data_IF_893300651270
#
_entry.id   IF_893300651270
#
_cell.length_a   1.000
_cell.length_b   1.000
_cell.length_c   1.000
_cell.angle_alpha   90.00
_cell.angle_beta   90.00
_cell.angle_gamma   90.00
#
_symmetry.space_group_name_H-M   'P 1'
#
loop_
_entity.id
_entity.type
_entity.pdbx_description
1 polymer ?
#
# COMPACT_ATOMS: atom_id res chain seq x y z
N UNK A 1 26.54 28.91 22.53
CA UNK A 1 26.52 27.74 21.29
C UNK A 1 25.02 27.30 21.44
N UNK A 2 24.37 27.36 21.83
CA UNK A 2 22.52 26.62 22.43
C UNK A 2 21.37 26.88 21.40
N UNK A 3 21.34 28.35 21.01
CA UNK A 3 20.27 29.35 20.18
C UNK A 3 19.88 28.50 18.93
N UNK A 4 21.40 28.14 17.75
CA UNK A 4 21.01 28.37 16.61
C UNK A 4 21.50 26.69 16.41
N UNK A 5 21.11 25.54 16.99
CA UNK A 5 21.45 24.17 17.22
C UNK A 5 19.48 23.85 17.18
N UNK A 6 19.12 24.67 17.92
CA UNK A 6 17.60 24.30 18.34
C UNK A 6 16.59 24.79 17.20
N UNK A 7 17.07 25.89 16.83
CA UNK A 7 16.42 26.55 15.74
C UNK A 7 16.84 26.00 14.23
N UNK A 8 17.68 25.37 13.85
CA UNK A 8 17.65 24.67 13.05
C UNK A 8 17.07 23.04 13.06
N UNK A 9 16.79 22.32 14.20
CA UNK A 9 15.60 21.23 14.52
C UNK A 9 14.73 21.66 14.29
N UNK A 10 13.96 23.06 15.16
CA UNK A 10 12.97 23.61 14.54
C UNK A 10 12.36 23.88 13.42
N UNK A 11 13.75 24.28 12.62
CA UNK A 11 13.26 24.78 10.89
C UNK A 11 13.59 23.74 10.26
N UNK A 12 13.75 22.39 10.36
CA UNK A 12 14.06 21.14 10.01
C UNK A 12 12.48 20.21 10.92
N UNK A 13 11.94 20.24 11.62
CA UNK A 13 10.70 20.06 12.10
C UNK A 13 9.89 20.44 11.64
N UNK A 14 9.68 21.58 11.67
CA UNK A 14 8.15 22.86 10.74
C UNK A 14 8.38 23.25 9.50
N UNK A 15 9.69 23.25 8.80
CA UNK A 15 9.74 22.89 7.56
C UNK A 15 9.36 22.26 6.54
N UNK A 16 9.59 22.37 5.09
CA UNK A 16 9.58 21.70 4.29
C UNK A 16 9.74 19.96 4.44
N UNK A 17 11.55 19.56 5.10
CA UNK A 17 11.86 18.31 5.25
C UNK A 17 10.99 17.72 6.27
N UNK A 18 10.36 18.88 7.22
CA UNK A 18 9.68 18.35 8.37
C UNK A 18 8.03 17.46 8.19
N UNK A 19 7.78 18.26 6.89
CA UNK A 19 6.21 17.47 6.33
C UNK A 19 6.25 16.71 5.31
N UNK A 20 7.79 16.59 4.39
CA UNK A 20 7.85 16.18 2.97
C UNK A 20 8.22 14.69 3.68
N UNK A 21 9.36 14.39 4.79
CA UNK A 21 10.18 13.02 5.30
C UNK A 21 8.88 12.30 5.63
N UNK A 22 7.85 12.56 6.87
CA UNK A 22 6.89 11.83 7.43
C UNK A 22 5.50 11.55 6.29
N UNK A 23 5.49 12.77 5.52
CA UNK A 23 4.32 12.33 4.63
C UNK A 23 4.69 11.24 3.71
N UNK A 24 5.92 11.36 3.07
CA UNK A 24 6.49 10.51 1.95
C UNK A 24 6.55 8.74 2.76
N UNK A 25 7.04 8.95 4.44
CA UNK A 25 7.21 7.54 5.00
C UNK A 25 5.48 6.73 5.03
N UNK A 26 4.29 7.67 5.67
CA UNK A 26 2.88 7.59 5.61
C UNK A 26 2.75 6.95 4.26
N UNK A 27 2.69 8.15 3.69
CA UNK A 27 2.49 7.32 1.48
C UNK A 27 2.91 6.09 1.17
N UNK A 28 4.63 5.91 1.82
CA UNK A 28 4.93 4.69 1.01
C UNK A 28 4.49 3.46 1.72
N UNK A 29 3.96 3.85 3.15
CA UNK A 29 3.23 2.55 3.82
C UNK A 29 1.96 2.03 3.37
N UNK A 30 0.93 3.47 2.83
CA UNK A 30 -0.22 2.84 2.59
C UNK A 30 -0.52 2.73 1.13
N UNK A 31 0.52 2.73 0.57
CA UNK A 31 0.72 2.52 -1.06
C UNK A 31 1.35 1.17 -0.72
N UNK A 32 2.12 0.69 -0.05
CA UNK A 32 2.50 -0.90 0.19
C UNK A 32 1.55 -1.64 0.50
N UNK A 33 0.78 -1.21 1.34
CA UNK A 33 -0.32 -1.86 1.13
C UNK A 33 -1.53 -2.42 0.61
N UNK A 34 -2.03 -1.44 -0.07
CA UNK A 34 -2.37 -1.13 -1.15
C UNK A 34 -2.27 -1.83 -2.29
N UNK A 35 -0.96 -1.93 -2.63
CA UNK A 35 -0.88 -2.95 -3.74
C UNK A 35 -0.53 -3.95 -3.21
N UNK A 36 0.17 -4.36 -1.92
CA UNK A 36 0.01 -6.06 -0.87
C UNK A 36 -1.73 -6.63 -1.28
N UNK A 37 -2.42 -5.54 -0.91
CA UNK A 37 -3.58 -6.19 -1.22
C UNK A 37 -4.06 -7.22 -2.54
N UNK A 38 -3.63 -6.19 -3.73
CA UNK A 38 -3.84 -6.70 -5.25
C UNK A 38 -3.23 -7.86 -5.30
N UNK A 39 -1.93 -7.86 -4.88
CA UNK A 39 -0.53 -8.98 -5.00
C UNK A 39 -1.48 -9.56 -4.44
N UNK A 40 -2.25 -10.11 -3.29
CA UNK A 40 -2.63 -11.46 -2.66
C UNK A 40 -3.48 -11.61 -2.90
N UNK A 41 -4.44 -11.32 -3.13
CA UNK A 41 -5.83 -11.62 -3.75
C UNK A 41 -5.86 -11.93 -5.30
N UNK A 42 -4.70 -11.29 -6.06
CA UNK A 42 -4.77 -11.64 -7.85
C UNK A 42 -3.58 -13.56 -7.99
N UNK A 43 -2.95 -13.27 -6.51
CA UNK A 43 -2.43 -14.57 -6.26
C UNK A 43 -3.19 -15.71 -5.91
N UNK A 44 -3.95 -15.49 -4.89
CA UNK A 44 -4.75 -16.45 -4.30
C UNK A 44 -6.04 -16.79 -5.79
N UNK A 45 -6.11 -15.83 -6.75
CA UNK A 45 -7.21 -15.52 -8.10
C UNK A 45 -6.35 -16.78 -9.24
N UNK A 46 -5.15 -17.07 -8.67
CA UNK A 46 -4.09 -17.76 -9.40
C UNK A 46 -3.66 -16.58 -10.98
N UNK A 47 -3.44 -16.10 -10.25
CA UNK A 47 -2.75 -14.97 -11.52
C UNK A 47 -1.57 -14.98 -11.44
N UNK A 48 -0.77 -14.94 -12.51
CA UNK A 48 0.66 -14.81 -12.22
C UNK A 48 1.25 -13.09 -12.16
N UNK A 49 1.96 -12.87 -11.94
CA UNK A 49 2.61 -11.67 -11.15
C UNK A 49 3.43 -11.73 -11.42
N UNK A 50 3.97 -10.62 -12.56
CA UNK A 50 5.54 -10.46 -12.89
C UNK A 50 6.34 -9.16 -11.85
N UNK A 51 5.79 -8.14 -11.50
CA UNK A 51 6.35 -6.92 -10.60
C UNK A 51 5.39 -6.77 -9.81
N UNK A 52 6.26 -6.95 -8.77
CA UNK A 52 6.17 -5.58 -7.52
C UNK A 52 6.57 -4.88 -6.94
N UNK A 53 5.89 -3.40 -7.51
CA UNK A 53 7.02 -2.29 -7.16
C UNK A 53 6.38 -1.38 -5.86
N UNK A 54 7.51 -0.71 -5.38
CA UNK A 54 7.51 0.19 -4.39
C UNK A 54 7.95 1.26 -4.73
N UNK A 55 7.41 2.72 -5.37
CA UNK A 55 7.81 3.60 -6.17
C UNK A 55 7.52 3.66 -7.64
N UNK A 56 7.79 4.10 -8.73
CA UNK A 56 8.38 4.59 -9.66
C UNK A 56 9.93 4.79 -10.41
N UNK A 57 10.00 4.98 -11.74
CA UNK A 57 11.31 5.22 -12.45
C UNK A 57 12.45 3.95 -12.52
N UNK A 58 13.45 4.53 -12.26
CA UNK A 58 14.80 3.30 -12.15
C UNK A 58 14.28 2.55 -11.19
N UNK A 59 14.76 1.38 -11.07
CA UNK A 59 15.14 0.09 -9.60
C UNK A 59 16.06 0.47 -9.17
N UNK A 60 16.09 0.81 -8.21
CA UNK A 60 17.28 1.14 -7.01
C UNK A 60 17.89 -0.40 -6.19
N UNK A 61 16.96 -0.95 -5.76
CA UNK A 61 16.79 -2.41 -5.60
C UNK A 61 15.88 -3.96 -5.48
N UNK A 62 16.26 -4.95 -5.88
CA UNK A 62 15.41 -5.69 -5.73
C UNK A 62 15.70 -7.15 -5.76
N UNK A 63 14.69 -8.22 -5.63
CA UNK A 63 15.12 -9.87 -5.87
C UNK A 63 13.85 -10.19 -6.44
N UNK A 64 14.01 -11.50 -6.97
CA UNK A 64 13.14 -12.41 -7.63
C UNK A 64 12.70 -13.45 -6.29
N UNK A 65 11.15 -13.47 -6.46
CA UNK A 65 10.98 -14.21 -5.43
C UNK A 65 10.77 -16.11 -6.17
N UNK A 66 10.05 -17.09 -5.19
CA UNK A 66 10.14 -18.48 -5.67
C UNK A 66 8.46 -18.61 -7.02
N UNK A 67 8.41 -17.67 -6.81
CA UNK A 67 7.29 -17.57 -7.89
C UNK A 67 7.55 -16.97 -9.32
N UNK A 68 8.67 -15.98 -9.40
CA UNK A 68 8.84 -16.00 -10.70
C UNK A 68 9.08 -14.00 -10.43
N UNK A 69 8.20 -13.30 -9.71
CA UNK A 69 7.66 -12.18 -9.19
C UNK A 69 9.01 -11.46 -9.09
N UNK A 70 9.02 -10.47 -9.90
CA UNK A 70 10.46 -8.96 -9.65
C UNK A 70 10.11 -8.27 -8.17
N UNK A 71 10.39 -8.46 -6.85
CA UNK A 71 9.98 -7.32 -6.47
C UNK A 71 10.98 -6.24 -6.01
N UNK A 72 10.87 -5.09 -6.33
CA UNK A 72 11.63 -3.78 -6.26
C UNK A 72 11.25 -2.96 -5.50
N UNK A 73 12.04 -1.49 -4.96
CA UNK A 73 11.96 -0.40 -4.95
C UNK A 73 12.57 0.03 -5.85
N UNK A 74 11.81 1.29 -6.20
CA UNK A 74 12.56 2.13 -7.69
C UNK A 74 12.80 3.77 -6.88
N UNK A 75 13.29 4.62 -7.25
CA UNK A 75 13.87 5.92 -7.08
C UNK A 75 12.67 6.99 -6.99
N UNK A 76 11.14 7.01 -7.32
CA UNK A 76 10.42 7.80 -6.80
C UNK A 76 9.59 7.20 -6.36
N UNK A 77 8.88 7.80 -4.81
CA UNK A 77 8.29 6.92 -3.28
C UNK A 77 6.96 7.78 -3.61
N UNK A 78 6.62 7.87 -4.74
CA UNK A 78 5.27 8.27 -5.18
C UNK A 78 4.04 7.07 -5.19
N UNK A 79 4.08 6.12 -5.46
CA UNK A 79 3.01 5.26 -5.35
C UNK A 79 4.12 3.89 -5.80
N UNK A 80 3.21 3.28 -6.46
CA UNK A 80 3.64 1.09 -6.92
C UNK A 80 2.89 1.11 -7.64
N UNK A 81 3.34 -0.58 -8.11
CA UNK A 81 2.02 -1.04 -8.93
C UNK A 81 2.22 -2.24 -8.73
N UNK A 82 1.20 -2.98 -9.26
CA UNK A 82 1.71 -4.42 -9.37
C UNK A 82 1.61 -4.97 -10.87
N UNK A 83 2.46 -5.39 -11.38
CA UNK A 83 2.63 -5.60 -13.03
C UNK A 83 1.87 -7.27 -12.58
N UNK A 84 0.74 -7.27 -13.56
CA UNK A 84 -0.01 -8.87 -13.85
C UNK A 84 0.70 -9.10 -14.80
N UNK A 85 0.67 -10.78 -15.64
CA UNK A 85 0.60 -11.19 -16.90
C UNK A 85 -0.62 -10.49 -17.82
N UNK A 86 0.08 -10.34 -18.39
CA UNK A 86 -0.70 -10.04 -19.63
C UNK A 86 -1.25 -8.33 -19.80
N UNK A 87 -0.25 -8.09 -19.04
CA UNK A 87 -0.15 -5.97 -18.97
C UNK A 87 0.65 -5.34 -19.51
N UNK A 88 0.92 -4.11 -20.49
CA UNK A 88 1.89 -3.80 -21.12
C UNK A 88 3.00 -3.17 -20.49
N UNK A 89 2.39 -2.30 -19.50
CA UNK A 89 3.01 -1.34 -18.60
C UNK A 89 2.68 -1.00 -17.28
N UNK A 90 3.09 -0.27 -16.33
CA UNK A 90 2.67 0.18 -14.97
C UNK A 90 1.24 0.46 -14.65
N UNK A 91 0.76 0.84 -15.97
CA UNK A 91 -0.77 1.29 -15.47
C UNK A 91 -1.85 0.30 -15.54
N UNK A 92 -1.30 -0.44 -15.55
CA UNK A 92 -2.41 -2.04 -16.29
C UNK A 92 -3.04 -1.65 -17.48
N UNK A 93 -2.20 -1.12 -18.85
CA UNK A 93 -2.67 -1.07 -20.32
C UNK A 93 -2.93 -2.42 -20.84
N UNK A 94 -3.69 -3.54 -21.03
CA UNK A 94 -3.31 -4.41 -22.02
C UNK A 94 -2.21 -4.46 -23.12
N UNK A 95 -1.69 -5.33 -23.11
CA UNK A 95 -0.52 -5.68 -24.47
C UNK A 95 -1.68 -6.10 -25.57
N UNK A 96 -1.94 -5.58 -26.26
CA UNK A 96 -2.68 -6.25 -27.29
C UNK A 96 -1.98 -7.65 -28.28
N UNK A 97 -0.73 -6.88 -28.45
CA UNK A 97 0.36 -7.97 -29.11
C UNK A 97 0.44 -8.86 -28.26
N UNK A 98 1.03 -9.11 -27.17
CA UNK A 98 1.07 -10.17 -26.44
C UNK A 98 -0.10 -11.43 -26.09
N UNK A 99 -1.23 -10.60 -25.53
CA UNK A 99 -2.39 -10.92 -25.68
C UNK A 99 -2.75 -12.63 -26.97
N UNK A 100 -2.76 -11.28 -27.94
CA UNK A 100 -2.78 -12.15 -29.54
C UNK A 100 -1.88 -13.56 -29.26
N UNK A 101 -0.98 -13.54 -28.63
CA UNK A 101 0.11 -14.59 -29.09
C UNK A 101 -0.24 -15.65 -27.76
N UNK A 102 -0.67 -15.29 -26.53
CA UNK A 102 -1.07 -15.89 -25.34
C UNK A 102 -2.07 -17.66 -26.00
N UNK A 103 -0.27 -18.43 -25.12
CA UNK A 103 -1.03 -19.89 -25.60
C UNK A 103 -2.76 -19.94 -24.58
N UNK A 104 -3.43 -20.89 -25.10
CA UNK A 104 -4.73 -21.31 -23.98
C UNK A 104 -4.10 -21.52 -22.44
N UNK A 105 -3.23 -22.28 -22.23
CA UNK A 105 -2.76 -22.24 -21.03
C UNK A 105 -2.00 -21.08 -20.04
N UNK A 106 -1.37 -20.03 -21.08
CA UNK A 106 -0.66 -18.26 -20.53
C UNK A 106 -1.83 -17.64 -20.21
N UNK A 107 -3.92 -17.97 -21.04
CA UNK A 107 -4.81 -17.03 -21.00
C UNK A 107 -5.32 -17.59 -19.40
N UNK A 108 -5.10 -18.43 -18.84
CA UNK A 108 -5.62 -19.26 -17.60
C UNK A 108 -5.27 -18.42 -16.38
N UNK A 109 -3.87 -17.92 -16.88
CA UNK A 109 -2.67 -17.12 -15.50
C UNK A 109 -2.75 -15.52 -15.85
N UNK A 110 -3.50 -15.14 -17.06
CA UNK A 110 -3.54 -13.76 -17.37
C UNK A 110 -4.66 -13.22 -17.05
N UNK A 111 -4.35 -11.55 -15.92
CA UNK A 111 -5.35 -10.96 -15.33
C UNK A 111 -6.44 -10.63 -16.26
N UNK A 112 -6.09 -10.41 -17.54
CA UNK A 112 -7.74 -9.88 -18.03
C UNK A 112 -8.66 -11.13 -18.34
N UNK A 113 -8.42 -12.29 -18.62
CA UNK A 113 -9.08 -13.36 -19.11
C UNK A 113 -9.48 -14.28 -17.77
N UNK A 114 -9.40 -13.76 -16.62
CA UNK A 114 -9.67 -13.92 -15.72
C UNK A 114 -11.59 -13.87 -15.43
N UNK A 115 -12.55 -14.18 -14.94
CA UNK A 115 -14.01 -14.18 -14.58
C UNK A 115 -13.84 -12.86 -14.01
N UNK A 116 -15.16 -11.99 -14.57
CA UNK A 116 -15.15 -10.55 -13.91
C UNK A 116 -15.20 -10.76 -12.27
N UNK A 117 -15.98 -11.43 -11.99
CA UNK A 117 -15.89 -11.46 -10.37
C UNK A 117 -14.46 -11.77 -9.55
N UNK A 118 -13.95 -12.30 -10.21
CA UNK A 118 -12.36 -12.67 -9.68
C UNK A 118 -11.46 -11.14 -10.28
N UNK A 119 -11.76 -10.65 -11.20
CA UNK A 119 -10.59 -9.01 -11.68
C UNK A 119 -11.70 -8.25 -10.78
N UNK A 120 -12.96 -7.89 -10.40
CA UNK A 120 -13.43 -7.47 -9.47
C UNK A 120 -12.86 -7.21 -8.14
N UNK A 121 -12.88 -8.61 -7.72
CA UNK A 121 -12.11 -8.96 -6.10
C UNK A 121 -11.09 -8.39 -6.00
N UNK A 122 -10.11 -8.58 -7.02
CA UNK A 122 -8.32 -8.03 -7.01
C UNK A 122 -8.36 -6.41 -7.16
N UNK A 123 -8.99 -6.01 -7.87
CA UNK A 123 -9.03 -4.08 -7.87
C UNK A 123 -9.35 -3.86 -6.70
N UNK A 124 -10.61 -4.28 -5.84
CA UNK A 124 -11.19 -3.98 -4.90
C UNK A 124 -9.97 -4.42 -3.76
N UNK A 125 -9.38 -5.51 -3.55
CA UNK A 125 -8.53 -5.82 -2.81
C UNK A 125 -7.54 -4.83 -2.23
N UNK A 126 -7.05 -3.46 -3.13
CA UNK A 126 -5.94 -2.46 -2.26
C UNK A 126 -6.83 -1.73 -1.81
N UNK A 127 -7.89 -1.15 -2.12
CA UNK A 127 -8.36 -0.16 -1.27
C UNK A 127 -8.80 -0.87 0.31
N UNK A 128 -9.01 -2.37 0.20
CA UNK A 128 -9.53 -2.79 1.26
C UNK A 128 -8.83 -3.16 2.04
N UNK A 129 -7.48 -3.72 1.44
CA UNK A 129 -6.35 -3.29 2.33
C UNK A 129 -6.32 -2.45 3.05
N UNK A 130 -5.82 -1.12 2.93
CA UNK A 130 -6.18 0.26 3.68
C UNK A 130 -7.11 0.79 3.79
N UNK A 131 -8.51 -0.03 4.33
CA UNK A 131 -9.30 0.16 5.52
C UNK A 131 -9.04 -0.93 6.24
N UNK A 132 -8.28 -2.45 6.19
CA UNK A 132 -8.00 -3.00 7.36
C UNK A 132 -6.95 -2.27 8.14
N UNK A 133 -5.53 -2.06 7.21
CA UNK A 133 -4.94 -0.81 7.77
C UNK A 133 -4.91 0.15 8.78
N UNK A 134 -6.09 0.96 8.50
CA UNK A 134 -6.54 1.83 9.07
C UNK A 134 -6.70 1.50 10.36
N UNK A 135 -7.64 0.70 10.46
CA UNK A 135 -8.28 -0.05 11.51
C UNK A 135 -7.60 -0.29 12.60
N UNK A 136 -6.75 -1.36 12.06
CA UNK A 136 -5.11 -2.15 12.97
C UNK A 136 -4.57 -0.86 13.41
N UNK A 137 -4.21 0.37 12.44
CA UNK A 137 -3.37 1.80 13.20
C UNK A 137 -4.23 1.94 14.14
N UNK A 138 -5.62 2.42 13.99
CA UNK A 138 -6.44 3.07 14.95
C UNK A 138 -6.66 2.20 16.59
N UNK A 139 -6.92 1.06 16.08
CA UNK A 139 -7.18 0.04 16.84
C UNK A 139 -6.19 0.07 18.02
N UNK A 140 -4.96 -0.71 17.26
CA UNK A 140 -3.71 -0.87 18.19
C UNK A 140 -3.22 1.10 18.57
N UNK A 141 -3.42 2.08 18.25
CA UNK A 141 -3.11 3.24 18.89
C UNK A 141 -4.11 3.39 20.53
N UNK A 142 -5.17 3.24 20.05
CA UNK A 142 -6.43 3.14 21.24
C UNK A 142 -6.26 2.14 22.26
N UNK A 143 -5.96 0.95 21.96
CA UNK A 143 -5.28 0.15 22.74
C UNK A 143 -4.08 0.37 23.51
N UNK A 144 -3.27 0.77 22.98
CA UNK A 144 -1.88 1.14 23.97
C UNK A 144 -1.87 3.02 24.50
N UNK A 145 -2.76 4.12 24.14
CA UNK A 145 -2.76 5.23 24.19
C UNK A 145 -4.25 5.66 24.22
N UNK A 146 -4.79 5.39 24.39
CA UNK A 146 -6.05 5.27 25.19
C UNK A 146 -6.62 5.61 26.60
N UNK A 147 -6.78 7.04 26.75
CA UNK A 147 -7.81 7.20 28.36
C UNK A 147 -8.73 6.95 28.73
N UNK A 148 -8.76 6.29 29.66
CA UNK A 148 -10.18 5.66 30.29
C UNK A 148 -11.10 6.73 30.62
N UNK A 149 -12.26 6.79 29.77
CA UNK A 149 -13.16 7.70 29.99
C UNK A 149 -14.38 7.25 31.07
N UNK A 150 -14.30 7.66 32.27
CA UNK A 150 -15.67 7.65 33.15
C UNK A 150 -16.63 8.35 32.77
N UNK A 151 -17.70 8.05 32.33
CA UNK A 151 -18.95 8.92 32.29
C UNK A 151 -19.09 9.41 33.39
N UNK A 152 -19.36 10.96 33.84
CA UNK A 152 -19.40 11.59 35.10
C UNK A 152 -21.11 11.22 35.34
N UNK A 153 -21.25 10.47 36.20
CA UNK A 153 -22.04 9.69 36.76
C UNK A 153 -22.29 10.47 37.76
N UNK A 154 -23.59 11.19 38.05
CA UNK A 154 -23.82 11.89 39.61
C UNK A 154 -24.42 10.80 40.54
N UNK A 155 -23.61 10.93 41.20
CA UNK A 155 -24.01 9.85 42.34
C UNK A 155 -25.13 10.48 43.50
N UNK A 156 -25.26 10.12 44.58
CA UNK A 156 -26.08 11.00 45.70
C UNK A 156 -25.90 12.47 45.92
N UNK A 157 -27.48 13.08 45.60
CA UNK A 157 -27.42 14.23 46.24
C UNK A 157 -27.96 14.62 47.24
N UNK A 158 -27.35 15.00 48.09
CA UNK A 158 -27.40 15.03 49.75
C UNK A 158 -28.14 16.64 49.82
N UNK A 159 -29.64 16.26 50.64
CA UNK A 159 -30.13 17.54 51.12
C UNK A 159 -29.21 18.51 51.84
N UNK A 160 -29.56 19.84 51.50
CA UNK A 160 -28.84 20.70 52.35
C UNK A 160 -29.63 21.56 53.63
#
# INVERSE_FOLDING_TARGET
MNFDFLSGIHVLSTGVLGFAVPFLFVLTLVVFFHELGHFLVARWCGVKILVFSIGFGRELFGFTDRHATRWKVAAIPLGGYVKFFGDDNAASVPDQAAIARMTEEERRYSFIHQPVGRRAAIVVAGPLANFVLAVAIFAGLFMIMGKPSTSPRVDEVQPG
#
